data_IF_755636067077
#
_entry.id   IF_755636067077
#
_cell.length_a   1.000
_cell.length_b   1.000
_cell.length_c   1.000
_cell.angle_alpha   90.00
_cell.angle_beta   90.00
_cell.angle_gamma   90.00
#
_symmetry.space_group_name_H-M   'P 1'
#
loop_
_entity.id
_entity.type
_entity.pdbx_description
1 polymer ?
#
# COMPACT_ATOMS: atom_id res chain seq x y z
N UNK A 1 -10.65 29.26 8.15
CA UNK A 1 -11.30 29.46 7.73
C UNK A 1 -10.85 27.66 6.85
N UNK A 2 -10.96 27.01 7.01
CA UNK A 2 -9.98 25.78 6.63
C UNK A 2 -9.92 25.00 5.81
N UNK A 3 -8.51 24.81 5.23
CA UNK A 3 -8.23 23.39 4.24
C UNK A 3 -7.98 22.25 5.21
N UNK A 4 -8.98 20.97 5.00
CA UNK A 4 -8.86 19.86 5.64
C UNK A 4 -8.07 18.83 4.43
N UNK A 5 -7.50 18.33 5.22
CA UNK A 5 -6.79 16.75 4.57
C UNK A 5 -7.32 15.47 4.98
N UNK A 6 -8.04 15.09 4.06
CA UNK A 6 -8.30 13.58 4.21
C UNK A 6 -7.32 12.52 4.69
N UNK A 7 -6.20 12.54 5.82
CA UNK A 7 -5.33 11.47 6.24
C UNK A 7 -5.48 9.90 6.20
N UNK A 8 -6.60 9.53 5.70
CA UNK A 8 -6.93 8.21 5.61
C UNK A 8 -7.02 7.76 3.72
N UNK A 9 -6.47 8.63 3.52
CA UNK A 9 -6.51 8.51 1.62
C UNK A 9 -5.44 9.76 1.10
N UNK A 10 -4.53 10.47 2.00
CA UNK A 10 -3.50 10.94 1.64
C UNK A 10 -2.54 10.15 2.05
N UNK A 11 -1.40 9.72 0.53
CA UNK A 11 -0.05 9.31 1.15
C UNK A 11 1.20 10.08 1.77
N UNK A 12 0.77 11.34 1.96
CA UNK A 12 1.58 12.15 2.93
C UNK A 12 3.07 12.15 2.56
N UNK A 13 2.83 12.68 1.00
CA UNK A 13 4.49 12.59 0.51
C UNK A 13 4.99 13.84 0.36
N UNK A 14 6.18 13.80 0.82
CA UNK A 14 6.71 14.98 1.14
C UNK A 14 7.17 16.20 -0.23
N UNK A 15 6.82 15.54 -1.46
CA UNK A 15 6.73 15.95 -2.83
C UNK A 15 5.00 16.10 -3.08
N UNK A 16 4.18 16.73 -2.31
CA UNK A 16 3.20 16.69 -2.28
C UNK A 16 2.78 18.06 -3.51
N UNK A 17 1.90 17.57 -4.42
CA UNK A 17 1.62 19.03 -5.22
C UNK A 17 1.06 19.97 -4.67
N UNK A 18 -0.48 19.58 -3.54
CA UNK A 18 -1.22 20.74 -3.18
C UNK A 18 -0.08 21.45 -1.66
N UNK A 19 0.65 20.94 -1.57
CA UNK A 19 1.96 21.73 -0.72
C UNK A 19 2.93 22.48 -1.89
N UNK A 20 2.91 22.00 -2.92
CA UNK A 20 3.99 22.82 -3.52
C UNK A 20 2.77 24.28 -4.60
N UNK A 21 1.63 23.91 -4.84
CA UNK A 21 0.66 25.23 -4.89
C UNK A 21 0.66 25.97 -4.09
N UNK A 22 0.76 26.06 -3.17
CA UNK A 22 -0.15 26.63 -1.55
C UNK A 22 0.95 28.22 -1.60
N UNK A 23 0.01 29.09 -2.05
CA UNK A 23 0.83 30.19 -2.26
C UNK A 23 0.80 30.99 -1.31
N UNK A 24 0.46 30.83 -0.03
CA UNK A 24 0.57 31.54 1.11
C UNK A 24 1.38 30.42 2.25
N UNK A 25 1.71 29.05 2.28
CA UNK A 25 2.11 28.72 3.24
C UNK A 25 1.50 27.85 3.72
N UNK A 26 0.36 28.02 3.67
CA UNK A 26 -1.00 26.85 4.50
C UNK A 26 -0.95 25.92 4.42
N UNK A 27 -0.09 25.04 3.76
CA UNK A 27 0.47 23.66 3.25
C UNK A 27 2.25 23.83 3.36
N UNK A 28 2.24 23.15 4.57
CA UNK A 28 3.92 22.90 4.52
C UNK A 28 4.65 21.06 4.97
N UNK A 29 5.56 20.89 4.57
CA UNK A 29 6.39 19.49 4.98
C UNK A 29 6.74 19.81 6.37
N UNK A 30 6.46 19.50 7.58
CA UNK A 30 6.78 19.38 8.62
C UNK A 30 8.03 17.98 8.94
N UNK A 31 9.56 18.96 8.98
CA UNK A 31 10.15 17.63 8.31
C UNK A 31 10.64 17.13 9.63
N UNK A 32 9.89 17.09 10.93
CA UNK A 32 10.39 16.58 12.63
C UNK A 32 9.40 15.52 12.70
N UNK A 33 8.02 15.54 12.14
CA UNK A 33 7.08 14.84 11.71
C UNK A 33 7.23 13.69 10.61
N UNK A 34 7.50 14.38 9.83
CA UNK A 34 7.33 13.41 8.43
C UNK A 34 6.10 13.99 7.65
N UNK A 35 5.44 14.86 7.95
CA UNK A 35 4.25 15.03 7.63
C UNK A 35 3.84 16.08 6.67
N UNK A 36 2.09 16.36 6.45
CA UNK A 36 1.88 17.47 5.65
C UNK A 36 1.51 17.71 6.81
N UNK A 37 2.20 19.31 7.25
CA UNK A 37 1.25 20.55 8.39
C UNK A 37 0.57 21.72 7.77
N UNK A 38 -0.89 21.29 8.63
CA UNK A 38 -1.91 22.22 8.03
C UNK A 38 -1.75 23.83 8.91
N UNK A 39 -1.34 24.66 8.34
CA UNK A 39 -1.66 26.04 9.12
C UNK A 39 -2.41 26.98 8.70
N UNK A 40 -3.90 26.69 9.18
CA UNK A 40 -5.44 27.10 8.74
C UNK A 40 -5.38 28.36 9.20
N UNK A 41 -4.45 29.45 9.91
CA UNK A 41 -4.25 30.55 10.07
C UNK A 41 -4.19 31.44 9.00
N UNK A 42 -3.03 30.74 8.22
CA UNK A 42 -2.95 30.94 6.52
C UNK A 42 -3.48 31.11 5.48
N UNK A 43 -4.12 29.91 5.67
CA UNK A 43 -5.39 29.81 4.69
C UNK A 43 -6.51 30.46 4.04
N UNK A 44 -6.54 30.62 2.69
CA UNK A 44 -7.22 31.80 2.34
C UNK A 44 -8.42 31.20 1.40
N UNK A 45 -8.56 29.79 1.36
CA UNK A 45 -9.23 29.03 0.94
C UNK A 45 -9.54 29.40 -0.54
N UNK A 46 -8.32 29.43 -1.13
CA UNK A 46 -8.35 29.55 -2.32
C UNK A 46 -8.65 28.51 -3.53
N UNK A 47 -9.57 27.10 -2.89
CA UNK A 47 -9.01 25.91 -3.37
C UNK A 47 -7.94 24.90 -4.65
N UNK A 48 -7.01 25.76 -4.52
CA UNK A 48 -5.67 25.78 -5.76
C UNK A 48 -5.44 24.09 -5.37
N UNK A 49 -4.86 24.10 -4.06
CA UNK A 49 -4.78 22.60 -3.26
C UNK A 49 -5.16 21.48 -3.33
N UNK A 50 -6.58 21.84 -3.04
CA UNK A 50 -7.75 21.07 -3.77
C UNK A 50 -7.87 19.95 -4.95
N UNK A 51 -7.73 21.05 -5.85
CA UNK A 51 -7.87 20.61 -7.69
C UNK A 51 -6.55 19.88 -7.94
N UNK A 52 -5.37 20.54 -6.80
CA UNK A 52 -4.14 19.70 -7.27
C UNK A 52 -3.89 18.72 -6.58
N UNK A 53 -4.56 17.60 -5.92
CA UNK A 53 -5.13 16.53 -5.37
C UNK A 53 -5.31 15.44 -6.59
N UNK A 54 -4.25 14.60 -6.62
CA UNK A 54 -4.81 13.81 -7.59
C UNK A 54 -5.64 12.74 -7.09
N UNK A 55 -5.60 12.35 -5.66
CA UNK A 55 -6.72 11.25 -4.78
C UNK A 55 -7.61 11.84 -4.58
N UNK A 56 -7.86 13.20 -4.11
CA UNK A 56 -8.75 14.37 -3.75
C UNK A 56 -8.74 13.87 -1.69
N UNK A 57 -7.88 13.94 -1.35
CA UNK A 57 -7.93 13.63 0.26
C UNK A 57 -7.90 14.87 0.65
N UNK A 58 -7.25 16.88 -0.40
CA UNK A 58 -7.87 18.42 0.23
C UNK A 58 -8.44 18.58 0.15
N UNK A 59 -9.38 18.93 0.96
CA UNK A 59 -10.99 19.71 0.85
C UNK A 59 -10.80 21.43 1.57
N UNK A 60 -11.52 21.94 0.66
CA UNK A 60 -11.46 23.24 1.35
C UNK A 60 -12.72 23.98 1.26
N UNK A 61 -13.12 24.43 2.65
CA UNK A 61 -14.09 25.30 2.89
C UNK A 61 -14.22 26.26 2.97
N UNK A 62 -15.30 27.14 2.42
CA UNK A 62 -15.60 28.25 2.06
C UNK A 62 -16.48 29.02 3.46
N UNK A 63 -17.17 27.73 4.19
CA UNK A 63 -18.21 29.03 5.51
C UNK A 63 -17.99 27.70 5.99
N UNK A 64 -18.44 27.31 7.43
CA UNK A 64 -19.00 27.13 8.48
C UNK A 64 -19.81 25.75 8.37
N UNK A 65 -20.95 25.92 7.78
CA UNK A 65 -21.57 24.49 6.91
C UNK A 65 -20.78 23.74 6.22
N UNK A 66 -20.05 24.20 5.35
CA UNK A 66 -18.90 23.50 4.32
C UNK A 66 -17.74 22.69 5.26
N UNK A 67 -17.57 23.47 5.96
CA UNK A 67 -16.76 22.50 6.76
C UNK A 67 -16.89 21.92 7.70
N UNK A 68 -18.32 21.66 8.72
CA UNK A 68 -18.62 20.40 8.93
C UNK A 68 -19.27 19.47 8.51
N UNK A 69 -19.84 19.97 7.01
CA UNK A 69 -20.16 18.78 6.34
C UNK A 69 -18.54 18.35 5.76
N UNK A 70 -17.52 18.64 5.43
CA UNK A 70 -16.03 18.04 5.27
C UNK A 70 -15.56 17.24 5.80
N UNK A 71 -15.92 17.62 7.14
CA UNK A 71 -15.12 17.11 8.41
C UNK A 71 -15.67 15.73 8.74
N UNK A 72 -17.14 16.17 8.54
CA UNK A 72 -17.94 14.53 9.09
C UNK A 72 -17.96 13.83 7.90
N UNK A 73 -18.15 14.09 6.67
CA UNK A 73 -17.54 12.99 5.41
C UNK A 73 -16.10 12.22 5.85
N UNK A 74 -14.90 13.26 6.27
CA UNK A 74 -13.83 12.90 6.32
C UNK A 74 -14.13 11.59 7.25
N UNK A 75 -14.71 12.18 8.80
CA UNK A 75 -14.79 11.09 10.01
C UNK A 75 -15.57 10.14 9.72
N UNK A 76 -16.59 10.11 9.28
CA UNK A 76 -17.44 8.50 8.16
C UNK A 76 -16.76 7.86 7.85
N UNK A 77 -15.88 8.53 6.69
CA UNK A 77 -14.68 7.45 5.76
C UNK A 77 -14.28 6.19 6.42
N UNK A 78 -15.26 4.99 5.58
CA UNK A 78 -14.38 3.91 6.57
C UNK A 78 -13.30 3.45 5.86
N UNK A 79 -12.71 3.99 5.50
CA UNK A 79 -11.00 3.67 5.06
C UNK A 79 -10.14 3.84 6.79
N UNK A 80 -8.75 3.40 6.69
CA UNK A 80 -8.61 3.78 7.92
C UNK A 80 -6.75 4.29 7.42
N UNK A 81 -6.17 4.77 7.82
CA UNK A 81 -4.76 5.35 7.32
C UNK A 81 -3.71 3.94 7.52
N UNK A 82 -4.06 2.90 8.31
CA UNK A 82 -3.67 1.51 7.69
C UNK A 82 -3.75 1.32 6.58
N UNK A 83 -4.73 1.56 5.43
CA UNK A 83 -5.22 0.99 4.50
C UNK A 83 -4.19 2.10 3.43
N UNK A 84 -3.49 2.68 3.32
CA UNK A 84 -2.81 3.41 2.63
C UNK A 84 -1.14 2.97 2.80
N UNK A 85 -1.08 1.70 3.98
CA UNK A 85 0.26 1.02 4.18
C UNK A 85 -0.19 -0.23 3.46
N UNK A 86 -1.01 -0.72 2.76
CA UNK A 86 -1.19 -1.95 2.76
C UNK A 86 -0.32 -2.43 1.00
N UNK A 87 0.22 -2.69 1.35
CA UNK A 87 1.24 -3.40 0.49
C UNK A 87 0.22 -3.96 -0.76
N UNK A 88 0.53 -3.73 -1.87
CA UNK A 88 -0.40 -4.45 -3.32
C UNK A 88 0.52 -5.39 -4.04
N UNK A 89 -0.16 -6.74 -4.45
CA UNK A 89 0.15 -7.71 -4.47
C UNK A 89 0.40 -7.38 -6.23
N UNK A 90 2.06 -7.61 -6.83
CA UNK A 90 2.28 -6.85 -8.00
C UNK A 90 2.57 -5.90 -8.56
N UNK A 91 2.93 -5.27 -7.40
CA UNK A 91 3.40 -3.78 -7.04
C UNK A 91 4.76 -3.21 -6.08
N UNK A 92 5.58 -2.20 -6.69
CA UNK A 92 6.53 -1.93 -5.96
C UNK A 92 6.54 -1.96 -4.26
N UNK A 93 7.02 -2.37 -3.37
CA UNK A 93 6.91 -2.35 -1.83
C UNK A 93 6.79 -0.61 -1.73
N UNK A 94 5.31 -0.50 -0.97
CA UNK A 94 5.44 1.02 -0.90
C UNK A 94 6.42 1.34 0.92
N UNK A 95 6.29 0.35 1.14
CA UNK A 95 6.99 0.67 2.58
C UNK A 95 8.33 -0.33 2.51
N UNK A 96 9.26 -0.14 3.54
CA UNK A 96 10.54 -1.24 3.72
C UNK A 96 9.85 -2.36 4.66
N UNK A 97 9.45 -2.37 5.41
CA UNK A 97 8.78 -3.00 6.59
C UNK A 97 8.37 -4.53 5.43
N UNK A 98 7.45 -4.12 4.30
CA UNK A 98 7.45 -5.20 3.88
C UNK A 98 8.26 -6.05 2.70
N UNK A 99 9.28 -5.06 2.35
CA UNK A 99 10.67 -5.74 1.72
C UNK A 99 11.63 -6.35 2.91
N UNK A 100 11.51 -7.76 2.35
CA UNK A 100 12.73 -8.82 3.00
C UNK A 100 13.77 -8.86 2.22
N UNK A 101 15.32 -8.89 2.42
CA UNK A 101 16.38 -9.34 1.79
C UNK A 101 16.55 -10.78 1.96
N UNK A 102 17.13 -11.12 0.69
CA UNK A 102 17.25 -12.78 0.51
C UNK A 102 17.85 -13.58 1.95
N UNK A 103 18.67 -12.64 2.29
CA UNK A 103 19.56 -13.37 3.75
C UNK A 103 18.12 -13.16 4.74
N UNK A 104 17.50 -12.96 5.27
CA UNK A 104 16.15 -12.96 6.06
C UNK A 104 15.59 -14.09 5.82
N UNK A 105 15.33 -14.43 4.56
CA UNK A 105 14.31 -15.84 3.94
C UNK A 105 14.40 -16.84 5.02
N UNK A 106 15.33 -17.69 5.83
CA UNK A 106 15.75 -18.60 6.40
C UNK A 106 14.81 -18.01 7.97
N UNK A 107 15.33 -16.88 8.36
CA UNK A 107 14.46 -16.81 9.43
C UNK A 107 13.27 -16.21 9.57
N UNK A 108 12.56 -15.27 8.16
CA UNK A 108 11.45 -14.76 8.41
C UNK A 108 10.37 -15.40 7.47
N UNK A 109 10.55 -16.73 6.70
CA UNK A 109 10.02 -17.56 6.22
C UNK A 109 9.98 -18.79 6.95
N UNK A 110 10.79 -19.59 6.68
CA UNK A 110 11.29 -21.50 7.20
C UNK A 110 11.05 -21.33 9.09
N UNK A 111 11.13 -20.20 9.91
CA UNK A 111 11.71 -20.66 10.72
C UNK A 111 10.37 -20.00 11.67
N UNK A 112 9.12 -19.70 10.63
CA UNK A 112 7.80 -19.27 11.18
C UNK A 112 6.84 -20.17 11.76
N UNK A 113 6.75 -19.75 12.76
CA UNK A 113 5.62 -21.41 12.88
C UNK A 113 3.87 -20.56 12.21
N UNK A 114 3.58 -19.30 11.81
CA UNK A 114 3.00 -18.30 11.28
C UNK A 114 2.59 -18.87 9.94
N UNK A 115 1.48 -18.82 8.91
CA UNK A 115 1.26 -19.14 7.58
C UNK A 115 2.40 -17.92 7.04
N UNK A 116 3.09 -18.40 6.45
CA UNK A 116 3.88 -16.82 5.53
C UNK A 116 3.82 -16.92 4.11
N UNK A 117 3.32 -15.47 3.87
CA UNK A 117 3.12 -15.48 2.02
C UNK A 117 4.52 -14.26 1.33
N UNK A 118 5.04 -15.09 0.44
CA UNK A 118 6.50 -14.56 -0.20
C UNK A 118 6.16 -14.02 -1.32
N UNK A 119 6.10 -12.70 -2.26
CA UNK A 119 5.72 -12.03 -3.57
C UNK A 119 7.08 -12.15 -3.57
N UNK A 120 7.81 -13.30 -4.59
CA UNK A 120 9.49 -12.71 -5.17
C UNK A 120 9.24 -11.59 -6.87
N UNK A 121 9.72 -10.96 -6.61
CA UNK A 121 9.68 -9.97 -7.86
C UNK A 121 11.11 -9.59 -8.26
N UNK A 122 10.84 -9.28 -9.70
CA UNK A 122 11.92 -8.63 -10.53
C UNK A 122 11.57 -7.14 -10.54
N UNK A 123 12.69 -6.45 -11.17
CA UNK A 123 12.16 -5.03 -11.80
C UNK A 123 11.18 -4.96 -12.90
N UNK A 124 11.73 -5.88 -13.89
CA UNK A 124 10.43 -6.35 -14.88
C UNK A 124 8.98 -6.44 -14.86
N UNK A 125 8.80 -6.79 -13.72
CA UNK A 125 7.59 -8.01 -13.12
C UNK A 125 6.54 -7.17 -12.28
N UNK A 126 6.99 -6.24 -12.14
CA UNK A 126 6.26 -4.94 -10.81
C UNK A 126 5.17 -3.76 -12.10
N UNK A 127 4.39 -4.34 -12.06
CA UNK A 127 3.28 -3.43 -12.89
C UNK A 127 2.87 -2.16 -12.21
N UNK A 128 2.17 -1.55 -12.65
CA UNK A 128 1.97 0.14 -12.62
C UNK A 128 0.64 -0.30 -11.24
N UNK A 129 0.53 0.44 -10.23
CA UNK A 129 0.10 0.46 -9.22
C UNK A 129 -1.62 0.54 -8.93
N UNK A 130 -1.44 0.62 -10.17
CA UNK A 130 -3.60 1.22 -10.58
C UNK A 130 -3.83 -0.44 -11.08
N UNK A 131 -3.25 -1.40 -11.59
CA UNK A 131 -3.89 -2.61 -11.71
C UNK A 131 -3.42 -3.55 -10.43
N UNK A 132 -3.06 -3.38 -9.62
CA UNK A 132 -2.34 -4.51 -8.39
C UNK A 132 -3.35 -4.77 -7.40
N UNK A 133 -3.66 -5.81 -6.68
CA UNK A 133 -4.61 -6.05 -5.48
C UNK A 133 -4.15 -5.95 -4.60
N UNK A 134 -4.76 -4.66 -3.37
CA UNK A 134 -4.28 -5.33 -2.23
C UNK A 134 -4.23 -6.47 -1.51
N UNK A 135 -3.24 -6.27 -0.92
CA UNK A 135 -2.76 -7.85 0.13
C UNK A 135 -3.40 -8.35 1.04
N UNK A 136 -4.45 -6.66 1.82
CA UNK A 136 -5.70 -7.70 2.80
C UNK A 136 -6.70 -7.67 1.96
N UNK A 137 -6.87 -7.75 0.71
CA UNK A 137 -8.04 -8.27 0.33
C UNK A 137 -8.16 -9.66 -0.65
N UNK A 138 -6.55 -10.05 -0.49
CA UNK A 138 -6.11 -11.19 -0.97
C UNK A 138 -6.05 -12.17 0.20
N UNK A 139 -5.99 -11.68 1.50
CA UNK A 139 -5.47 -12.47 2.79
C UNK A 139 -6.51 -12.00 4.02
N UNK A 140 -7.59 -11.71 3.10
CA UNK A 140 -9.35 -11.25 4.32
C UNK A 140 -9.56 -12.28 5.01
N UNK A 141 -9.60 -11.59 6.40
CA UNK A 141 -9.76 -13.23 7.07
C UNK A 141 -8.83 -14.65 7.91
N UNK A 142 -7.49 -13.61 7.29
CA UNK A 142 -6.13 -14.85 7.08
C UNK A 142 -5.54 -14.32 8.40
N UNK A 143 -4.75 -15.11 9.28
CA UNK A 143 -3.53 -14.58 10.06
C UNK A 143 -2.12 -15.58 9.39
N UNK A 144 -1.97 -14.60 8.52
CA UNK A 144 -0.58 -14.59 7.50
C UNK A 144 0.42 -13.33 7.60
N UNK A 145 1.93 -13.96 7.53
CA UNK A 145 2.63 -12.65 7.56
C UNK A 145 3.13 -12.49 6.04
N UNK A 146 2.56 -11.43 4.99
CA UNK A 146 3.48 -11.23 4.30
C UNK A 146 4.42 -10.88 3.90
N UNK A 147 5.50 -10.87 3.18
CA UNK A 147 6.63 -10.56 2.99
C UNK A 147 7.07 -10.43 1.17
N UNK A 148 7.63 -9.02 0.63
CA UNK A 148 8.10 -9.19 -0.61
C UNK A 148 9.56 -9.43 -1.12
N UNK A 149 10.39 -10.18 -1.49
CA UNK A 149 11.62 -10.02 -1.78
C UNK A 149 11.72 -10.16 -3.24
N UNK A 150 12.89 -8.62 -3.45
CA UNK A 150 13.42 -8.56 -4.83
C UNK A 150 14.05 -9.95 -5.24
N UNK A 151 14.39 -10.53 -6.44
CA UNK A 151 14.98 -11.31 -6.50
C UNK A 151 16.18 -10.96 -7.47
N UNK A 152 17.26 -11.13 -6.23
CA UNK A 152 18.80 -10.66 -6.51
C UNK A 152 19.95 -12.19 -6.68
N UNK A 153 19.39 -12.97 -6.63
CA UNK A 153 20.16 -14.48 -6.99
C UNK A 153 18.88 -15.35 -7.55
N UNK A 154 19.29 -16.19 -8.25
CA UNK A 154 18.37 -17.60 -8.66
C UNK A 154 18.42 -18.93 -7.63
N UNK A 155 18.98 -18.37 -6.54
CA UNK A 155 19.57 -20.05 -5.71
C UNK A 155 17.61 -19.94 -5.18
N UNK A 156 16.95 -19.27 -4.92
CA UNK A 156 15.18 -19.29 -4.40
C UNK A 156 15.07 -19.51 -5.60
N UNK A 157 14.82 -19.05 -6.86
CA UNK A 157 14.46 -19.58 -7.94
C UNK A 157 14.41 -20.99 -8.12
N UNK A 158 15.40 -21.35 -8.35
CA UNK A 158 15.95 -23.06 -8.26
C UNK A 158 15.37 -23.86 -7.27
N UNK A 159 15.60 -23.70 -5.86
CA UNK A 159 15.54 -24.44 -5.04
C UNK A 159 13.64 -24.63 -4.70
N UNK A 160 12.94 -23.74 -5.40
CA UNK A 160 11.19 -23.56 -5.37
C UNK A 160 11.02 -23.47 -6.90
N UNK A 161 11.85 -24.14 -8.47
CA UNK A 161 11.60 -23.84 -9.15
C UNK A 161 10.83 -23.05 -10.14
N UNK A 162 10.85 -21.61 -9.86
CA UNK A 162 10.40 -20.74 -9.99
C UNK A 162 10.13 -20.61 -11.67
N UNK A 163 9.43 -20.14 -12.00
CA UNK A 163 9.60 -19.53 -14.01
C UNK A 163 9.00 -18.62 -14.62
N UNK A 164 8.01 -18.03 -13.49
CA UNK A 164 7.63 -16.79 -13.77
C UNK A 164 7.40 -15.85 -12.89
N UNK A 165 7.54 -14.31 -13.06
CA UNK A 165 7.05 -13.71 -11.88
C UNK A 165 5.87 -12.74 -12.38
N UNK A 166 5.63 -11.67 -11.18
CA UNK A 166 5.43 -12.09 -9.85
C UNK A 166 5.16 -13.68 -9.10
N UNK A 167 6.03 -14.27 -8.26
CA UNK A 167 5.59 -15.05 -7.79
C UNK A 167 5.34 -15.80 -6.17
N UNK A 168 3.96 -15.84 -6.07
CA UNK A 168 3.73 -15.97 -4.77
C UNK A 168 3.48 -17.22 -4.13
N UNK A 169 4.92 -17.61 -3.06
CA UNK A 169 4.62 -18.45 -2.47
C UNK A 169 4.03 -18.53 -0.81
N UNK A 170 3.66 -20.00 -0.49
CA UNK A 170 2.82 -19.41 0.86
C UNK A 170 3.67 -20.67 1.62
N UNK A 171 4.04 -20.41 3.02
CA UNK A 171 5.17 -21.43 3.36
C UNK A 171 4.00 -21.44 5.16
N UNK A 172 4.17 -22.46 5.55
CA UNK A 172 3.72 -22.83 7.15
C UNK A 172 4.49 -23.97 7.83
N UNK A 173 5.39 -23.70 8.98
CA UNK A 173 5.94 -24.35 9.61
C UNK A 173 7.16 -25.05 8.88
N UNK A 174 7.64 -24.33 8.10
CA UNK A 174 8.85 -24.55 7.61
C UNK A 174 8.82 -24.92 5.75
N UNK A 175 7.43 -25.22 5.52
CA UNK A 175 7.11 -26.28 4.26
C UNK A 175 6.65 -25.44 3.37
N UNK A 176 6.67 -25.75 2.19
CA UNK A 176 6.13 -24.97 1.10
C UNK A 176 5.03 -25.23 0.68
N UNK A 177 3.56 -24.85 0.72
CA UNK A 177 1.88 -25.18 0.57
C UNK A 177 2.29 -25.11 -0.82
N UNK A 178 2.11 -24.09 -1.37
CA UNK A 178 2.62 -24.01 -2.98
C UNK A 178 2.85 -23.03 -3.40
N UNK A 179 2.50 -22.98 -4.88
CA UNK A 179 2.73 -21.29 -5.55
C UNK A 179 1.92 -20.72 -6.60
N UNK A 180 1.96 -19.22 -6.98
CA UNK A 180 1.18 -19.30 -7.77
C UNK A 180 2.40 -18.60 -8.56
N UNK A 181 2.43 -18.79 -9.97
CA UNK A 181 2.98 -17.87 -10.88
C UNK A 181 2.67 -17.00 -11.83
N UNK A 182 2.85 -15.65 -11.94
CA UNK A 182 2.13 -14.62 -13.07
C UNK A 182 1.53 -13.46 -12.59
N UNK A 183 1.68 -12.67 -13.11
CA UNK A 183 0.57 -11.61 -12.98
C UNK A 183 -0.95 -11.76 -12.64
N UNK A 184 -1.80 -11.22 -12.10
CA UNK A 184 -3.14 -11.06 -12.06
C UNK A 184 -3.64 -9.61 -11.47
N UNK A 185 -4.30 -9.14 -12.71
CA UNK A 185 -4.78 -7.98 -12.18
C UNK A 185 -5.99 -7.86 -11.34
N UNK A 186 -6.70 -6.33 -11.20
CA UNK A 186 -8.14 -6.27 -10.47
C UNK A 186 -9.27 -7.32 -11.36
N UNK A 187 -9.21 -7.01 -12.67
CA UNK A 187 -9.86 -7.96 -13.11
C UNK A 187 -10.03 -9.53 -12.97
N UNK A 188 -8.64 -10.34 -12.78
CA UNK A 188 -8.36 -11.73 -12.64
C UNK A 188 -8.34 -11.60 -10.73
N UNK A 189 -9.16 -10.65 -10.30
CA UNK A 189 -8.68 -10.72 -8.51
C UNK A 189 -9.51 -12.23 -8.61
N UNK A 190 -10.81 -12.34 -8.29
CA UNK A 190 -11.41 -13.71 -8.42
C UNK A 190 -10.80 -15.19 -7.86
N UNK A 191 -9.99 -14.80 -9.18
CA UNK A 191 -9.10 -16.23 -9.99
C UNK A 191 -8.02 -16.53 -8.74
N UNK A 192 -7.43 -14.84 -8.76
CA UNK A 192 -6.48 -15.09 -8.06
C UNK A 192 -6.71 -15.84 -6.51
N UNK A 193 -7.94 -15.55 -6.04
CA UNK A 193 -8.34 -15.28 -4.61
C UNK A 193 -8.53 -17.15 -4.34
N UNK A 194 -9.15 -17.39 -5.58
CA UNK A 194 -9.81 -19.23 -5.24
C UNK A 194 -7.95 -20.00 -5.50
N UNK A 195 -6.91 -19.58 -5.84
CA UNK A 195 -5.74 -20.41 -6.02
C UNK A 195 -5.45 -20.40 -5.06
N UNK A 196 -4.98 -19.25 -4.39
CA UNK A 196 -4.79 -18.76 -2.74
C UNK A 196 -5.70 -19.84 -1.61
N UNK A 197 -7.04 -19.86 -1.63
CA UNK A 197 -7.71 -20.46 -0.95
C UNK A 197 -7.41 -22.22 -1.17
N UNK A 198 -7.48 -22.31 -2.37
CA UNK A 198 -6.72 -23.92 -2.93
C UNK A 198 -5.25 -24.24 -1.93
N UNK A 199 -4.49 -23.53 -1.98
CA UNK A 199 -3.11 -23.67 -1.76
C UNK A 199 -3.47 -24.01 -0.16
N UNK A 200 -3.59 -22.73 0.47
CA UNK A 200 -3.85 -22.16 2.37
C UNK A 200 -4.97 -24.06 2.81
N UNK A 201 -5.70 -24.26 2.14
CA UNK A 201 -6.86 -24.98 2.54
C UNK A 201 -6.52 -26.58 2.24
N UNK A 202 -5.07 -27.02 1.72
CA UNK A 202 -4.21 -28.05 1.92
C UNK A 202 -3.50 -27.97 2.78
#
# INVERSE_FOLDING_TARGET
MPVLINFKICDNAQECNGVAVCPTGALSWDKEKKSIKIDNEKCVSCGICEKACMVSAIHVARNENEYNKIKKEIDEDPRKVSDLFVDRYGATPIHTAFQMKSEKFNLEVISSDKLVGVEIYNDDSIECLRKSIPVKEIFKGMDIKFRKMKNENDKILNDYKIKSFPALLFFKGGKLLGKIEGYYDNAQKDILLDKVNVIIKK
#
